data_IF_042532726662
#
_entry.id   IF_042532726662
#
_cell.length_a   1.000
_cell.length_b   1.000
_cell.length_c   1.000
_cell.angle_alpha   90.00
_cell.angle_beta   90.00
_cell.angle_gamma   90.00
#
_symmetry.space_group_name_H-M   'P 1'
#
loop_
_entity.id
_entity.type
_entity.pdbx_description
1 polymer ?
#
# COMPACT_ATOMS: atom_id res chain seq x y z
N UNK A 1 -4.37 13.96 11.83
CA UNK A 1 -4.43 12.59 11.70
C UNK A 1 -4.10 11.76 10.46
N UNK A 2 -3.59 10.67 9.64
CA UNK A 2 -3.32 10.87 7.91
C UNK A 2 -3.99 9.78 7.39
N UNK A 3 -4.49 9.79 6.21
CA UNK A 3 -4.79 8.75 4.96
C UNK A 3 -3.92 8.47 4.80
N UNK A 4 -3.77 7.03 4.31
CA UNK A 4 -2.79 6.37 4.03
C UNK A 4 -3.52 5.56 2.53
N UNK A 5 -2.69 6.47 0.95
CA UNK A 5 -3.28 6.02 -0.09
C UNK A 5 -1.63 4.48 -0.65
N UNK A 6 -1.76 3.57 -1.10
CA UNK A 6 -0.72 3.39 -1.60
C UNK A 6 -1.52 2.82 -3.32
N UNK A 7 -0.32 3.13 -4.44
CA UNK A 7 -0.85 3.03 -5.36
C UNK A 7 0.77 2.35 -6.19
N UNK A 8 0.26 1.05 -7.13
CA UNK A 8 1.18 0.45 -7.38
C UNK A 8 1.28 0.19 -8.97
N UNK A 9 2.28 0.55 -9.78
CA UNK A 9 2.07 -0.14 -10.65
C UNK A 9 2.84 -1.39 -11.06
N UNK A 10 2.08 -2.16 -12.42
CA UNK A 10 2.22 -3.84 -12.24
C UNK A 10 2.23 -4.00 -13.99
N UNK A 11 3.27 -3.32 -14.60
CA UNK A 11 3.56 -4.66 -15.88
C UNK A 11 3.38 -5.81 -15.99
N UNK A 12 2.11 -6.29 -17.07
CA UNK A 12 2.00 -7.63 -17.27
C UNK A 12 2.75 -7.83 -18.57
N UNK A 13 2.44 -9.46 -18.59
CA UNK A 13 3.15 -9.80 -19.59
C UNK A 13 2.84 -9.37 -20.97
N UNK A 14 3.48 -9.56 -22.11
CA UNK A 14 3.08 -9.22 -23.46
C UNK A 14 2.11 -8.72 -24.08
N UNK A 15 1.17 -9.86 -24.13
CA UNK A 15 -0.57 -9.76 -24.14
C UNK A 15 -1.33 -9.08 -23.44
N UNK A 16 -1.21 -8.86 -22.45
CA UNK A 16 -2.06 -8.52 -21.01
C UNK A 16 -1.45 -6.75 -20.86
N UNK A 17 -2.66 -5.95 -20.69
CA UNK A 17 -2.65 -4.66 -20.74
C UNK A 17 -1.60 -4.39 -19.19
N UNK A 18 -0.48 -3.45 -18.66
CA UNK A 18 -0.45 -3.11 -17.59
C UNK A 18 -1.40 -2.86 -16.91
N UNK A 19 -1.24 -3.13 -15.55
CA UNK A 19 -2.60 -2.65 -14.42
C UNK A 19 -1.86 -1.62 -13.21
N UNK A 20 -3.04 -0.70 -12.80
CA UNK A 20 -2.67 0.12 -11.62
C UNK A 20 -3.39 -0.56 -10.28
N UNK A 21 -2.89 -1.06 -8.98
CA UNK A 21 -3.19 -1.86 -8.52
C UNK A 21 -3.37 -0.26 -6.81
N UNK A 22 -4.84 -0.18 -6.42
CA UNK A 22 -4.71 0.70 -5.48
C UNK A 22 -5.34 0.72 -4.42
N UNK A 23 -5.33 1.55 -3.45
CA UNK A 23 -6.30 1.59 -2.40
C UNK A 23 -6.14 2.61 -1.22
N UNK A 24 -7.11 3.26 -0.83
CA UNK A 24 -7.11 4.39 0.59
C UNK A 24 -7.26 3.55 2.01
N UNK A 25 -6.74 3.92 2.60
CA UNK A 25 -7.14 3.55 4.09
C UNK A 25 -6.69 4.66 5.13
N UNK A 26 -8.19 4.94 5.81
CA UNK A 26 -8.48 5.94 6.96
C UNK A 26 -7.40 5.76 7.67
N UNK A 27 -7.81 7.21 8.92
CA UNK A 27 -6.83 6.98 10.13
C UNK A 27 -7.46 5.83 11.36
N UNK A 28 -7.63 5.14 10.80
CA UNK A 28 -8.24 4.13 11.72
C UNK A 28 -7.67 2.81 10.96
N UNK A 29 -7.02 3.25 9.66
CA UNK A 29 -6.93 1.81 9.01
C UNK A 29 -8.25 0.70 8.16
N UNK A 30 -9.08 1.13 8.07
CA UNK A 30 -10.37 1.18 7.43
C UNK A 30 -10.24 1.37 6.02
N UNK A 31 -10.89 0.61 5.07
CA UNK A 31 -10.95 0.98 4.13
C UNK A 31 -11.94 1.91 3.49
N UNK A 32 -11.39 3.30 2.99
CA UNK A 32 -12.25 3.85 2.00
C UNK A 32 -12.39 3.66 0.80
N UNK A 33 -11.36 3.26 -0.10
CA UNK A 33 -11.03 2.85 -1.19
C UNK A 33 -10.57 1.21 -1.06
N UNK A 34 -11.53 0.09 -1.08
CA UNK A 34 -10.87 -0.99 -1.02
C UNK A 34 -9.91 -1.48 -2.12
N UNK A 35 -9.64 -2.68 -2.13
CA UNK A 35 -8.09 -3.14 -3.27
C UNK A 35 -8.64 -3.27 -4.26
N UNK A 36 -8.23 -2.32 -5.16
CA UNK A 36 -8.18 -1.97 -6.65
C UNK A 36 -7.91 -2.50 -7.54
N UNK A 37 -7.91 -2.91 -9.16
CA UNK A 37 -7.19 -3.11 -9.88
C UNK A 37 -7.81 -2.20 -11.23
N UNK A 38 -7.09 -1.34 -12.03
CA UNK A 38 -7.50 -1.07 -12.98
C UNK A 38 -7.10 -1.39 -13.83
N UNK A 39 -7.16 -1.44 -14.98
CA UNK A 39 -6.09 -1.73 -16.51
C UNK A 39 -5.77 -0.42 -17.21
N UNK A 40 -4.83 -0.75 -17.74
CA UNK A 40 -4.64 1.00 -18.34
C UNK A 40 -3.99 0.52 -19.50
N UNK A 41 -4.78 1.75 -20.80
CA UNK A 41 -4.67 1.75 -21.81
C UNK A 41 -4.05 3.56 -22.19
N UNK A 42 -4.52 4.32 -21.71
CA UNK A 42 -3.28 4.99 -21.27
C UNK A 42 -3.14 5.81 -20.07
N UNK A 43 -1.66 5.32 -19.53
CA UNK A 43 -1.02 5.79 -18.44
C UNK A 43 -1.67 7.01 -17.67
N UNK A 44 -1.52 8.28 -18.35
CA UNK A 44 -1.90 9.64 -18.37
C UNK A 44 -2.71 9.78 -17.35
N UNK A 45 -3.87 9.17 -18.18
CA UNK A 45 -5.24 9.10 -17.99
C UNK A 45 -5.83 8.56 -16.94
N UNK A 46 -5.03 6.95 -16.32
CA UNK A 46 -5.54 6.07 -15.53
C UNK A 46 -5.03 6.74 -14.29
N UNK A 47 -3.68 7.25 -14.16
CA UNK A 47 -2.60 8.21 -13.08
C UNK A 47 -4.11 9.03 -12.60
N UNK A 48 -4.51 9.68 -13.60
CA UNK A 48 -5.10 11.33 -13.30
C UNK A 48 -6.13 10.55 -12.55
N UNK A 49 -7.28 9.65 -13.01
CA UNK A 49 -8.27 8.84 -12.71
C UNK A 49 -7.97 8.08 -11.32
N UNK A 50 -6.89 7.71 -10.64
CA UNK A 50 -6.92 7.32 -9.61
C UNK A 50 -6.47 8.20 -8.52
N UNK A 51 -5.94 9.24 -8.79
CA UNK A 51 -5.42 10.05 -7.58
C UNK A 51 -6.70 11.16 -7.28
N UNK A 52 -7.48 11.15 -8.43
CA UNK A 52 -8.92 12.02 -8.35
C UNK A 52 -10.10 11.10 -7.57
N UNK A 53 -9.74 10.18 -8.15
CA UNK A 53 -10.75 8.97 -6.74
C UNK A 53 -10.35 9.24 -5.43
N UNK A 54 -9.26 8.80 -4.90
CA UNK A 54 -8.19 8.99 -4.33
C UNK A 54 -8.65 10.71 -3.26
N UNK A 55 -8.72 11.50 -4.08
CA UNK A 55 -8.51 12.61 -3.44
C UNK A 55 -9.78 13.44 -3.35
N UNK A 56 -11.18 12.49 -3.53
CA UNK A 56 -12.29 13.15 -3.56
C UNK A 56 -12.81 12.16 -2.48
N UNK A 57 -12.25 11.68 -1.75
CA UNK A 57 -12.36 10.57 -0.37
C UNK A 57 -11.81 11.12 0.76
N UNK A 58 -10.84 12.30 0.20
CA UNK A 58 -10.19 12.85 1.45
C UNK A 58 -10.41 14.32 2.10
N UNK A 59 -11.05 14.38 3.30
CA UNK A 59 -11.77 16.10 4.06
C UNK A 59 -10.78 16.92 3.86
N UNK A 60 -9.29 16.44 4.34
CA UNK A 60 -8.44 16.90 4.40
C UNK A 60 -7.30 16.52 3.47
N UNK A 61 -6.59 17.37 2.32
CA UNK A 61 -5.48 16.87 1.23
C UNK A 61 -4.25 17.04 2.39
N UNK A 62 -3.88 17.90 3.51
CA UNK A 62 -3.14 17.87 3.89
C UNK A 62 -2.65 16.70 4.65
N UNK A 63 -3.85 16.08 5.13
CA UNK A 63 -3.60 14.56 5.77
C UNK A 63 -3.46 13.52 5.18
N UNK A 64 -3.60 13.22 3.63
CA UNK A 64 -3.38 12.19 2.84
C UNK A 64 -1.67 12.62 2.72
N UNK A 65 -1.31 10.88 2.53
CA UNK A 65 -0.30 10.28 2.70
C UNK A 65 -0.25 9.09 1.36
N UNK A 66 0.54 9.45 0.24
CA UNK A 66 1.03 8.86 -0.93
C UNK A 66 2.34 7.84 -0.96
N UNK A 67 2.15 6.48 -0.79
CA UNK A 67 2.84 5.58 -1.26
C UNK A 67 2.79 5.40 -2.60
N UNK A 68 3.85 4.92 -3.08
CA UNK A 68 3.92 3.96 -4.27
C UNK A 68 5.17 3.75 -4.83
N UNK A 69 4.78 2.54 -5.80
CA UNK A 69 5.77 1.33 -6.37
C UNK A 69 5.83 1.62 -7.58
N UNK A 70 6.98 1.80 -8.64
CA UNK A 70 6.76 1.97 -9.77
C UNK A 70 7.85 0.13 -9.82
N UNK A 71 7.73 -0.79 -10.78
CA UNK A 71 8.79 -1.97 -10.90
C UNK A 71 9.76 -1.19 -12.08
N UNK A 72 11.07 -1.28 -11.74
CA UNK A 72 12.06 -1.02 -12.54
C UNK A 72 13.05 -1.30 -13.34
N UNK A 73 12.57 -3.20 -13.42
CA UNK A 73 13.11 -3.91 -14.22
C UNK A 73 13.10 -4.52 -15.48
N UNK A 74 13.64 -4.31 -16.46
CA UNK A 74 13.23 -4.90 -17.46
C UNK A 74 12.52 -6.43 -18.08
N UNK A 75 11.68 -5.90 -18.34
CA UNK A 75 10.74 -6.36 -19.35
C UNK A 75 10.49 -5.58 -20.91
N UNK A 76 10.88 -5.99 -21.86
CA UNK A 76 11.24 -4.85 -23.06
C UNK A 76 10.34 -3.34 -23.37
N UNK A 77 10.89 -2.17 -23.77
CA UNK A 77 9.87 -1.42 -23.82
C UNK A 77 9.20 -0.80 -22.54
N UNK A 78 8.86 -1.62 -21.75
CA UNK A 78 7.96 -1.02 -20.17
C UNK A 78 9.19 0.24 -19.09
N UNK A 79 10.74 0.12 -19.39
CA UNK A 79 11.11 0.95 -18.67
C UNK A 79 10.82 2.41 -18.68
N UNK A 80 10.24 3.01 -20.18
CA UNK A 80 9.50 3.98 -20.17
C UNK A 80 8.54 4.70 -19.28
N UNK A 81 7.25 4.01 -19.36
CA UNK A 81 6.48 3.71 -19.07
C UNK A 81 6.47 3.91 -17.67
N UNK A 82 6.73 3.04 -16.88
CA UNK A 82 7.33 2.70 -15.35
C UNK A 82 7.94 4.18 -14.90
N UNK A 83 9.13 4.90 -15.41
CA UNK A 83 9.67 6.21 -15.39
C UNK A 83 8.32 7.33 -15.29
N UNK A 84 7.84 7.08 -17.05
CA UNK A 84 6.69 8.15 -16.78
C UNK A 84 5.82 8.07 -15.60
N UNK A 85 5.18 7.10 -15.24
CA UNK A 85 4.28 6.55 -14.17
C UNK A 85 4.69 7.31 -12.77
N UNK A 86 6.07 7.10 -12.06
CA UNK A 86 6.69 7.92 -11.40
C UNK A 86 7.12 9.53 -11.02
N UNK A 87 7.29 9.96 -12.48
CA UNK A 87 7.25 11.20 -13.02
C UNK A 87 5.70 11.92 -12.67
N UNK A 88 4.78 11.02 -12.95
CA UNK A 88 3.12 11.71 -13.16
C UNK A 88 2.74 11.86 -11.59
N UNK A 89 3.18 10.72 -10.90
CA UNK A 89 2.59 10.59 -9.35
C UNK A 89 3.40 11.84 -8.82
N UNK A 90 4.68 11.82 -8.74
CA UNK A 90 5.53 12.89 -8.26
C UNK A 90 5.39 14.31 -8.74
N UNK A 91 5.10 14.79 -9.82
CA UNK A 91 4.56 15.88 -10.19
C UNK A 91 3.18 16.23 -9.89
N UNK A 92 1.91 15.62 -9.69
CA UNK A 92 0.82 15.84 -8.78
C UNK A 92 0.74 15.54 -7.35
N UNK A 93 1.93 15.14 -6.69
CA UNK A 93 2.47 15.05 -5.25
C UNK A 93 3.22 16.86 -4.89
N UNK A 94 3.97 16.98 -5.90
CA UNK A 94 4.52 18.40 -5.78
C UNK A 94 4.05 19.32 -5.69
N UNK A 95 2.89 19.29 -6.96
CA UNK A 95 1.95 20.13 -7.14
C UNK A 95 1.06 20.40 -6.12
N UNK A 96 0.61 19.38 -5.08
CA UNK A 96 -0.49 19.40 -4.35
C UNK A 96 -0.07 19.83 -3.06
N UNK A 97 1.74 19.85 -2.37
CA UNK A 97 2.18 19.67 -1.67
C UNK A 97 1.89 18.78 -0.51
N UNK A 98 2.16 17.38 -0.96
CA UNK A 98 2.55 16.59 -0.42
C UNK A 98 3.20 15.55 -0.44
N UNK A 99 4.04 15.72 -1.52
CA UNK A 99 5.64 14.97 -1.24
C UNK A 99 6.16 15.02 -0.05
N UNK A 100 6.33 13.90 0.32
CA UNK A 100 6.96 13.44 1.65
C UNK A 100 8.58 12.88 1.40
N UNK A 101 9.45 12.49 2.29
CA UNK A 101 10.59 12.35 1.64
C UNK A 101 10.24 10.65 2.01
N UNK A 102 10.94 10.06 0.67
CA UNK A 102 10.79 8.52 0.71
C UNK A 102 9.34 8.01 0.17
N UNK A 103 8.39 8.87 -0.17
CA UNK A 103 6.98 8.84 -0.96
C UNK A 103 6.82 7.43 -1.69
N UNK A 104 8.09 7.01 -2.11
CA UNK A 104 8.55 5.81 -3.06
C UNK A 104 8.90 4.91 -2.59
N UNK A 105 7.97 3.80 -2.28
CA UNK A 105 8.77 2.62 -1.47
C UNK A 105 9.67 2.10 -2.65
N UNK A 106 10.77 1.83 -1.98
CA UNK A 106 11.78 1.28 -3.08
C UNK A 106 11.90 -0.56 -3.12
N UNK A 107 11.71 -0.43 -2.13
CA UNK A 107 11.71 -2.40 -2.05
C UNK A 107 10.34 -2.95 -1.35
N UNK A 108 10.09 -4.30 -2.23
CA UNK A 108 8.61 -5.26 -1.95
C UNK A 108 9.19 -5.92 -0.87
N UNK A 109 8.41 -6.53 -0.14
CA UNK A 109 8.86 -7.29 0.90
C UNK A 109 9.06 -8.64 0.15
N UNK A 110 9.96 -9.24 0.40
CA UNK A 110 10.59 -10.35 -0.21
C UNK A 110 9.63 -11.94 0.31
N UNK A 111 10.07 -13.23 0.29
CA UNK A 111 9.10 -14.34 0.03
C UNK A 111 8.48 -14.05 1.77
N UNK A 112 9.93 -14.50 2.92
CA UNK A 112 9.19 -14.83 4.07
C UNK A 112 8.61 -13.67 4.89
N UNK A 113 9.05 -12.49 4.41
CA UNK A 113 8.54 -11.35 5.18
C UNK A 113 7.12 -10.86 5.08
N UNK A 114 6.78 -11.31 3.40
CA UNK A 114 5.32 -11.46 2.60
C UNK A 114 4.28 -12.42 3.60
N UNK A 115 5.29 -13.98 3.20
CA UNK A 115 4.40 -15.01 4.02
C UNK A 115 3.96 -14.16 5.39
N UNK A 116 4.96 -13.97 6.51
CA UNK A 116 4.59 -13.38 7.86
C UNK A 116 3.67 -12.31 7.75
N UNK A 117 4.04 -10.98 6.99
CA UNK A 117 2.80 -10.15 6.35
C UNK A 117 1.34 -10.55 5.92
N UNK A 118 1.56 -11.67 5.52
CA UNK A 118 -0.34 -12.10 4.89
C UNK A 118 -1.08 -12.71 6.02
N UNK A 119 -0.50 -13.40 6.78
CA UNK A 119 -1.01 -14.73 8.07
C UNK A 119 -0.91 -13.67 8.97
N UNK A 120 -0.08 -12.24 9.13
CA UNK A 120 -0.63 -11.10 10.12
C UNK A 120 -2.09 -10.54 9.51
N UNK A 121 -2.11 -10.30 8.04
CA UNK A 121 -3.35 -9.55 7.99
C UNK A 121 -4.45 -10.87 7.68
N UNK A 122 -4.27 -11.87 7.54
CA UNK A 122 -5.59 -12.24 7.32
C UNK A 122 -6.04 -12.70 8.95
N UNK A 123 -4.66 -12.98 9.94
CA UNK A 123 -5.48 -12.96 10.98
C UNK A 123 -5.76 -11.87 11.66
N UNK A 124 -5.90 -10.76 10.99
CA UNK A 124 -6.84 -9.45 11.57
C UNK A 124 -7.90 -8.82 10.17
N UNK A 125 -8.13 -10.31 10.28
CA UNK A 125 -9.33 -9.96 9.05
C UNK A 125 -9.37 -9.05 7.92
N UNK A 126 -8.54 -9.41 7.67
CA UNK A 126 -8.00 -8.35 6.30
C UNK A 126 -8.03 -9.52 5.09
N UNK A 127 -8.39 -10.30 4.02
CA UNK A 127 -8.31 -11.04 3.16
C UNK A 127 -7.21 -10.65 1.82
N UNK A 128 -6.40 -11.15 2.47
CA UNK A 128 -5.35 -11.19 1.66
C UNK A 128 -4.66 -12.51 0.86
N UNK A 129 -5.04 -13.94 1.59
CA UNK A 129 -5.36 -15.22 1.12
C UNK A 129 -5.86 -15.80 0.02
N UNK A 130 -7.14 -15.20 -0.20
CA UNK A 130 -8.02 -15.50 -1.63
C UNK A 130 -7.20 -15.94 -2.61
N UNK A 131 -7.92 -16.96 -3.35
CA UNK A 131 -6.68 -16.81 -4.76
C UNK A 131 -7.02 -15.44 -5.49
N UNK A 132 -5.62 -14.61 -5.89
CA UNK A 132 -6.33 -13.40 -6.40
C UNK A 132 -5.79 -12.38 -5.81
N UNK A 133 -5.95 -12.58 -4.15
CA UNK A 133 -6.04 -11.40 -3.37
C UNK A 133 -4.38 -11.25 -3.01
N UNK A 134 -3.78 -12.15 -3.64
CA UNK A 134 -1.94 -11.58 -2.70
C UNK A 134 -1.64 -10.46 -3.13
N UNK A 135 -2.16 -9.73 -4.05
CA UNK A 135 -1.64 -7.87 -4.27
C UNK A 135 -2.30 -7.37 -2.95
N UNK A 136 -3.15 -7.71 -2.13
CA UNK A 136 -3.60 -6.62 -1.17
C UNK A 136 -2.75 -6.68 -0.13
N UNK A 137 -2.20 -7.88 0.18
CA UNK A 137 -0.43 -7.39 0.84
C UNK A 137 0.26 -6.48 0.63
N UNK A 138 0.83 -6.56 -0.95
CA UNK A 138 1.34 -5.63 -1.06
C UNK A 138 0.41 -4.17 -0.82
N UNK A 139 -0.08 -3.73 -1.64
CA UNK A 139 -0.57 -2.67 -1.18
C UNK A 139 -0.93 -2.31 -0.06
N UNK A 140 -0.86 -3.03 1.46
CA UNK A 140 -0.89 -2.76 2.61
C UNK A 140 0.33 -2.06 2.70
N UNK A 141 1.55 -3.13 2.21
CA UNK A 141 2.78 -2.74 2.55
C UNK A 141 3.57 -1.72 2.25
N UNK A 142 2.42 -1.05 1.12
CA UNK A 142 3.21 0.58 0.23
C UNK A 142 2.64 1.12 1.12
N UNK A 143 0.95 1.28 1.36
CA UNK A 143 0.09 2.32 2.25
C UNK A 143 1.49 2.67 3.60
N UNK A 144 1.63 1.68 4.07
CA UNK A 144 2.37 1.25 5.42
C UNK A 144 3.78 1.95 5.54
N UNK A 145 4.59 1.97 4.56
CA UNK A 145 6.08 1.46 3.99
C UNK A 145 6.66 0.78 4.73
N UNK A 146 5.73 -0.89 5.33
CA UNK A 146 6.30 -1.69 5.69
C UNK A 146 7.55 -2.32 5.06
N UNK A 147 8.91 -1.91 5.58
CA UNK A 147 10.33 -2.52 5.18
C UNK A 147 10.44 -3.99 5.96
N UNK A 148 11.38 -4.70 5.36
CA UNK A 148 11.96 -5.93 6.39
C UNK A 148 11.80 -5.60 7.82
N UNK A 149 12.90 -4.80 8.31
CA UNK A 149 12.98 -4.29 9.48
C UNK A 149 11.59 -3.57 9.85
N UNK A 150 10.79 -2.54 9.39
CA UNK A 150 9.33 -2.17 9.95
C UNK A 150 8.30 -3.25 10.15
N UNK A 151 8.38 -4.70 9.59
CA UNK A 151 7.35 -5.51 9.57
C UNK A 151 6.45 -5.33 10.81
N UNK A 152 7.47 -5.78 12.15
CA UNK A 152 6.76 -5.78 12.83
C UNK A 152 6.28 -4.96 13.64
N UNK A 153 6.49 -3.91 13.79
CA UNK A 153 6.07 -2.12 13.75
C UNK A 153 5.02 -1.91 13.00
N UNK A 154 5.03 -2.20 11.65
CA UNK A 154 3.54 -2.21 11.08
C UNK A 154 2.19 -3.14 11.70
N UNK A 155 2.87 -4.71 11.64
CA UNK A 155 1.73 -5.39 12.22
C UNK A 155 1.16 -4.95 13.24
N UNK A 156 2.19 -4.77 14.59
CA UNK A 156 1.74 -3.70 15.77
C UNK A 156 0.75 -2.69 15.34
N UNK A 157 1.27 -2.01 14.38
CA UNK A 157 0.11 -0.90 14.40
C UNK A 157 -1.62 -1.60 13.71
N UNK A 158 -0.91 -2.10 12.84
CA UNK A 158 -2.59 -2.48 12.63
C UNK A 158 -3.96 -3.31 13.43
N UNK A 159 -2.91 -3.71 14.26
CA UNK A 159 -3.45 -4.49 15.32
C UNK A 159 -3.73 -3.78 16.50
N UNK A 160 -2.98 -2.88 17.15
CA UNK A 160 -3.59 -2.02 17.83
C UNK A 160 -4.82 -1.27 17.11
N UNK A 161 -4.82 -0.96 15.56
CA UNK A 161 -5.82 0.04 15.00
C UNK A 161 -7.05 -1.23 14.84
N UNK A 162 -6.55 -2.04 14.88
CA UNK A 162 -8.26 -3.45 14.84
C UNK A 162 -8.69 -3.81 16.17
N UNK A 163 -8.31 -3.17 17.13
CA UNK A 163 -8.62 -3.25 18.44
C UNK A 163 -9.11 -2.19 19.61
N UNK A 164 -8.63 -1.01 18.65
CA UNK A 164 -9.38 0.44 18.78
C UNK A 164 -7.96 0.81 20.02
N UNK A 165 -6.98 0.44 20.33
CA UNK A 165 -5.58 0.34 21.26
C UNK A 165 -4.97 1.96 20.81
N UNK A 166 -5.65 2.80 21.91
CA UNK A 166 -4.42 4.33 21.37
C UNK A 166 -2.83 3.88 22.16
N UNK A 167 -2.74 3.24 23.38
CA UNK A 167 -1.79 2.93 24.43
C UNK A 167 -1.09 1.87 24.15
N UNK A 168 -0.13 1.30 24.28
CA UNK A 168 0.29 -0.19 24.31
C UNK A 168 0.84 0.02 25.69
N UNK A 169 -0.24 -0.80 27.10
CA UNK A 169 0.14 -1.15 28.22
C UNK A 169 0.58 -2.49 28.42
N UNK A 170 1.05 -2.76 29.12
CA UNK A 170 1.55 -4.23 29.95
C UNK A 170 0.74 -5.51 29.34
N UNK A 171 -0.77 -5.04 29.75
CA UNK A 171 -1.43 -6.32 29.05
C UNK A 171 -1.55 -6.44 27.67
N UNK A 172 -1.81 -5.31 26.94
CA UNK A 172 -1.70 -5.51 26.07
C UNK A 172 -0.80 -6.06 24.84
N UNK A 173 0.43 -5.67 25.70
CA UNK A 173 1.80 -6.00 24.99
C UNK A 173 2.10 -7.70 25.39
N UNK A 174 1.12 -8.09 26.30
CA UNK A 174 1.40 -9.77 26.11
C UNK A 174 0.43 -10.39 24.97
N UNK A 175 -0.67 -9.69 25.07
CA UNK A 175 -1.91 -10.17 24.55
C UNK A 175 -1.21 -9.86 22.58
N UNK A 176 -0.45 -9.18 22.65
CA UNK A 176 0.23 -8.37 20.86
C UNK A 176 1.51 -9.74 20.80
N UNK A 177 2.52 -10.00 21.76
CA UNK A 177 3.26 -11.11 22.16
C UNK A 177 2.80 -12.91 21.79
N UNK A 178 1.62 -12.94 22.18
CA UNK A 178 0.39 -13.95 22.22
C UNK A 178 -0.01 -14.11 20.55
N UNK A 179 -0.29 -12.84 20.06
CA UNK A 179 -0.61 -13.16 18.54
C UNK A 179 0.72 -12.92 17.54
N UNK A 180 1.39 -12.49 18.17
CA UNK A 180 2.27 -12.13 17.11
C UNK A 180 3.19 -13.71 17.22
N UNK A 181 3.06 -13.93 18.38
CA UNK A 181 4.21 -16.14 18.02
C UNK A 181 3.40 -16.51 17.31
N UNK A 182 2.00 -16.83 17.30
CA UNK A 182 1.09 -17.94 16.28
C UNK A 182 1.73 -16.85 14.77
N UNK A 183 2.48 -16.19 14.05
CA UNK A 183 2.64 -15.91 12.97
C UNK A 183 4.02 -16.95 13.02
N UNK A 184 4.93 -17.29 13.42
CA UNK A 184 6.46 -17.37 13.72
C UNK A 184 6.29 -18.78 12.93
#
# INVERSE_FOLDING_TARGET
>A
MSYNAAIRWLPRGYYKLPVIQYLLLDEQLEYLISPAIIEVYDLKSSVTQVLDHIERLVPDKKALKIHFKSITKSYGRHRRDSLQFDRLIRQWLIRNHLLEPNSRTAILLKKTQLKLFKDALYLLDIDCKTRGQAFVAHLWSIALKATPKRIPEVIKTIWKSRYGIKRMTPEYLVKYNEFYAHLQ
#
